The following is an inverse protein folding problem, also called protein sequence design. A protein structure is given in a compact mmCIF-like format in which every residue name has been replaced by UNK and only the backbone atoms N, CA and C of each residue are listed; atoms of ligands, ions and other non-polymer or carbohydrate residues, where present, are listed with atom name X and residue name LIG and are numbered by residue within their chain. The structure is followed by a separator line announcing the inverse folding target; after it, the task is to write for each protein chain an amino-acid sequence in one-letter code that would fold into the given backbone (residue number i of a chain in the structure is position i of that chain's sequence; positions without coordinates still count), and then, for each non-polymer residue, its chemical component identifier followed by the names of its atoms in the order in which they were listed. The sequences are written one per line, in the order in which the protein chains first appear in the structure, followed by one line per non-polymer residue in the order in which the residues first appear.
data_IF_761508746057
#
_entry.id   IF_761508746057
#
_cell.length_a   1.000
_cell.length_b   1.000
_cell.length_c   1.000
_cell.angle_alpha   90.00
_cell.angle_beta   90.00
_cell.angle_gamma   90.00
#
_symmetry.space_group_name_H-M   'P 1'
#
loop_
_entity.id
_entity.type
_entity.pdbx_description
1 polymer ?
#
# COMPACT_ATOMS: atom_id res chain seq x y z
N UNK A 1 14.16 18.03 -61.36
CA UNK A 1 13.45 18.45 -59.86
C UNK A 1 11.54 19.03 -59.86
N UNK A 2 11.09 18.32 -59.18
CA UNK A 2 11.00 18.22 -58.18
C UNK A 2 10.80 17.30 -56.57
N UNK A 3 11.04 16.39 -56.59
CA UNK A 3 11.26 15.41 -55.62
C UNK A 3 9.92 15.65 -54.18
N UNK A 4 8.96 14.34 -54.65
CA UNK A 4 7.95 14.18 -53.84
C UNK A 4 8.37 13.86 -52.08
N UNK A 5 7.64 14.45 -51.52
CA UNK A 5 7.59 14.21 -49.71
C UNK A 5 7.07 13.22 -49.68
N UNK A 6 7.53 12.13 -49.03
CA UNK A 6 6.46 10.77 -48.45
C UNK A 6 6.55 11.30 -46.91
N UNK A 7 5.85 11.78 -46.24
CA UNK A 7 5.74 11.57 -45.28
C UNK A 7 5.30 10.20 -44.49
N UNK A 8 6.18 9.46 -43.42
CA UNK A 8 5.59 8.23 -42.98
C UNK A 8 5.61 8.11 -41.47
N UNK A 9 4.64 8.41 -41.26
CA UNK A 9 4.03 8.71 -39.83
C UNK A 9 4.23 6.94 -39.13
N UNK A 10 4.94 6.96 -37.95
CA UNK A 10 5.80 5.70 -37.66
C UNK A 10 4.38 5.81 -36.36
N UNK A 11 3.46 5.14 -36.26
CA UNK A 11 2.95 4.55 -34.94
C UNK A 11 3.68 3.87 -34.25
N UNK A 12 4.15 5.04 -32.81
CA UNK A 12 4.95 3.60 -31.95
C UNK A 12 3.53 3.45 -31.17
N UNK A 13 3.51 2.01 -31.52
CA UNK A 13 2.61 0.78 -30.40
C UNK A 13 2.85 0.68 -29.17
N UNK A 14 2.80 1.96 -28.12
CA UNK A 14 2.99 1.72 -26.55
C UNK A 14 2.42 0.18 -26.39
N UNK A 15 3.07 -0.94 -26.32
CA UNK A 15 2.36 -2.27 -25.55
C UNK A 15 2.32 -2.12 -24.19
N UNK A 16 0.93 -1.60 -23.64
CA UNK A 16 0.75 -1.64 -22.42
C UNK A 16 1.17 -2.94 -21.87
N UNK A 17 1.82 -3.43 -21.12
CA UNK A 17 1.93 -5.05 -20.70
C UNK A 17 1.18 -4.81 -19.19
N UNK A 18 -0.17 -5.37 -19.00
CA UNK A 18 -1.12 -5.13 -18.07
C UNK A 18 -0.92 -6.23 -17.10
N UNK A 19 -0.13 -5.65 -16.17
CA UNK A 19 0.45 -7.15 -15.53
C UNK A 19 -0.75 -6.90 -14.10
N UNK A 20 -1.29 -8.22 -14.54
CA UNK A 20 -2.39 -8.56 -13.02
C UNK A 20 -2.17 -7.67 -12.10
N UNK A 21 -2.72 -6.72 -11.46
CA UNK A 21 -2.24 -5.34 -10.66
C UNK A 21 -2.75 -6.06 -9.02
N UNK A 22 -2.07 -5.88 -8.31
CA UNK A 22 -2.45 -6.22 -7.10
C UNK A 22 -3.53 -6.00 -6.21
N UNK A 23 -4.60 -6.35 -5.54
CA UNK A 23 -6.15 -5.58 -5.07
C UNK A 23 -5.61 -5.26 -3.41
N UNK A 24 -6.29 -4.51 -3.33
CA UNK A 24 -6.59 -3.82 -2.00
C UNK A 24 -7.82 -4.62 -1.53
N UNK A 25 -8.06 -4.52 -0.36
CA UNK A 25 -9.54 -5.24 0.23
C UNK A 25 -9.91 -4.64 1.74
N UNK A 26 -10.54 -3.84 1.91
CA UNK A 26 -10.91 -3.05 3.14
C UNK A 26 -10.07 -2.14 3.92
N UNK A 27 -9.08 -1.22 3.11
CA UNK A 27 -8.55 -0.57 3.54
C UNK A 27 -9.22 0.25 4.64
N UNK A 28 -8.67 0.64 5.96
CA UNK A 28 -9.20 1.88 6.91
C UNK A 28 -8.03 2.27 8.13
N UNK A 29 -7.73 3.56 8.19
CA UNK A 29 -6.72 3.77 8.99
C UNK A 29 -7.91 3.79 10.77
N UNK A 30 -7.07 3.70 11.78
CA UNK A 30 -7.62 4.17 12.67
C UNK A 30 -7.62 5.51 13.35
N UNK A 31 -8.24 6.31 13.77
CA UNK A 31 -8.32 7.60 14.43
C UNK A 31 -7.75 7.67 15.64
N UNK A 32 -7.49 8.54 15.90
CA UNK A 32 -6.25 9.23 16.56
C UNK A 32 -6.99 10.02 17.85
N UNK A 33 -5.89 9.93 18.53
CA UNK A 33 -6.56 11.51 20.04
C UNK A 33 -5.42 12.55 19.74
N UNK A 34 -6.42 13.42 20.21
CA UNK A 34 -5.19 15.01 19.91
C UNK A 34 -4.09 14.55 21.21
N UNK A 35 -2.84 15.01 20.05
CA UNK A 35 -1.04 15.12 20.40
C UNK A 35 -0.72 13.60 19.81
N UNK A 36 -1.84 12.96 19.66
CA UNK A 36 -0.93 11.32 18.76
C UNK A 36 -0.53 11.65 17.99
N UNK A 37 1.16 11.21 17.75
CA UNK A 37 2.00 11.41 16.82
C UNK A 37 2.54 10.25 16.06
N UNK A 38 1.49 8.77 16.25
CA UNK A 38 1.52 7.96 15.45
C UNK A 38 0.17 7.35 14.82
N UNK A 39 0.05 6.57 13.76
CA UNK A 39 -1.46 5.86 13.28
C UNK A 39 -1.35 5.09 12.70
N UNK A 40 -2.13 3.93 12.64
CA UNK A 40 -2.66 2.91 11.94
C UNK A 40 -2.87 2.52 10.95
N UNK A 41 -2.63 2.04 9.82
CA UNK A 41 -3.49 1.43 8.76
C UNK A 41 -3.61 0.19 8.49
N UNK A 42 -4.77 -0.26 7.89
CA UNK A 42 -4.81 -1.90 8.06
C UNK A 42 -5.71 -2.14 6.49
N UNK A 43 -5.05 -3.00 5.77
CA UNK A 43 -6.04 -3.49 4.30
C UNK A 43 -5.25 -5.10 4.21
N UNK A 44 -6.34 -5.64 3.39
CA UNK A 44 -5.21 -7.07 2.78
C UNK A 44 -5.18 -6.56 1.52
N UNK A 45 -4.21 -7.15 1.23
CA UNK A 45 -3.42 -7.77 0.12
C UNK A 45 -3.57 -8.42 -0.65
N UNK A 46 -4.01 -8.85 -1.89
CA UNK A 46 -3.76 -9.74 -2.71
C UNK A 46 -2.97 -9.51 -4.26
N UNK A 47 -1.88 -10.30 -4.71
CA UNK A 47 -1.30 -10.27 -5.31
C UNK A 47 -1.52 -11.64 -6.80
N UNK A 48 -1.68 -11.68 -7.84
CA UNK A 48 -2.23 -12.61 -8.36
C UNK A 48 -0.47 -13.49 -8.85
N UNK A 49 0.53 -13.19 -8.67
CA UNK A 49 1.68 -13.25 -8.90
C UNK A 49 2.25 -13.46 -7.60
N UNK A 50 3.71 -14.44 -7.27
CA UNK A 50 4.43 -13.82 -6.03
C UNK A 50 5.22 -12.72 -6.42
N UNK A 51 4.63 -11.78 -5.06
CA UNK A 51 4.91 -10.21 -4.89
C UNK A 51 5.60 -10.18 -3.40
N UNK A 52 6.24 -8.81 -3.49
CA UNK A 52 6.44 -8.49 -1.57
C UNK A 52 6.02 -6.90 -1.85
N UNK A 53 5.30 -6.45 -0.43
CA UNK A 53 4.80 -5.18 -0.37
C UNK A 53 6.49 -5.19 0.18
N UNK A 54 7.19 -3.94 -0.25
CA UNK A 54 8.60 -3.54 -0.14
C UNK A 54 8.72 -1.62 0.66
N UNK A 55 7.52 -1.38 0.19
CA UNK A 55 7.41 0.17 0.78
C UNK A 55 6.31 0.70 1.02
N UNK A 56 5.91 1.64 1.88
CA UNK A 56 4.39 2.27 2.20
C UNK A 56 5.34 3.99 1.70
N UNK A 57 4.25 4.10 1.68
CA UNK A 57 4.49 6.50 1.94
C UNK A 57 2.64 7.16 2.05
N UNK A 58 2.90 7.79 2.60
CA UNK A 58 1.75 8.95 3.11
C UNK A 58 2.42 10.31 3.24
N UNK A 59 1.49 11.50 2.67
CA UNK A 59 1.90 12.60 3.10
C UNK A 59 0.62 13.03 4.37
N UNK A 60 -0.05 12.25 4.64
CA UNK A 60 -0.01 12.43 6.09
C UNK A 60 0.47 12.39 7.60
N UNK A 61 1.85 11.85 7.13
CA UNK A 61 3.03 11.56 7.92
C UNK A 61 4.71 11.83 7.50
N UNK A 62 5.32 12.22 8.49
CA UNK A 62 6.92 12.70 8.32
C UNK A 62 7.53 11.12 7.93
N UNK A 63 7.29 10.28 8.36
CA UNK A 63 7.94 8.22 7.54
C UNK A 63 6.34 7.36 7.77
N UNK A 64 6.65 6.41 7.34
CA UNK A 64 5.95 4.93 7.11
C UNK A 64 6.63 3.98 7.33
N UNK A 65 6.33 2.95 8.21
CA UNK A 65 6.79 1.89 8.62
C UNK A 65 6.25 0.67 8.34
N UNK A 66 5.96 -0.18 7.85
CA UNK A 66 5.50 -1.65 8.21
C UNK A 66 6.07 -2.53 8.92
N UNK A 67 5.05 -3.16 9.72
CA UNK A 67 4.90 -3.72 10.56
C UNK A 67 4.21 -5.08 11.06
N UNK A 68 4.68 -6.09 11.51
CA UNK A 68 4.24 -7.17 11.39
C UNK A 68 3.79 -7.44 12.96
N UNK A 69 3.02 -8.59 13.35
CA UNK A 69 2.88 -9.15 14.73
C UNK A 69 3.63 -10.17 14.73
N UNK A 70 4.55 -10.30 15.55
CA UNK A 70 5.65 -11.38 16.11
C UNK A 70 5.72 -11.95 17.14
N UNK A 71 5.15 -13.03 17.33
CA UNK A 71 5.35 -14.16 18.87
C UNK A 71 6.75 -13.75 19.27
N UNK A 72 7.40 -13.20 20.45
CA UNK A 72 8.52 -13.43 20.93
C UNK A 72 8.22 -14.23 22.20
N UNK A 73 8.87 -15.38 22.42
CA UNK A 73 8.23 -16.47 23.02
C UNK A 73 6.58 -16.19 23.20
N UNK A 74 6.06 -15.81 24.68
CA UNK A 74 5.09 -15.52 25.06
C UNK A 74 3.94 -14.25 25.20
N UNK A 75 4.79 -13.43 24.44
CA UNK A 75 4.85 -11.69 24.25
C UNK A 75 4.54 -11.38 22.79
N UNK A 76 3.23 -11.31 22.28
CA UNK A 76 2.73 -10.44 20.67
C UNK A 76 3.59 -9.09 21.12
N UNK A 77 4.68 -8.80 19.65
CA UNK A 77 4.94 -7.87 19.68
C UNK A 77 4.87 -7.14 18.34
N UNK A 78 4.56 -5.76 17.96
CA UNK A 78 5.04 -4.88 16.63
C UNK A 78 6.41 -5.04 16.53
N UNK A 79 7.19 -5.91 15.50
CA UNK A 79 8.05 -5.85 14.63
C UNK A 79 8.46 -4.76 13.67
N UNK A 80 8.57 -3.42 13.06
CA UNK A 80 9.43 -3.51 11.88
C UNK A 80 9.55 -4.35 10.63
N UNK A 81 9.33 -4.28 9.93
CA UNK A 81 9.92 -5.19 8.96
C UNK A 81 10.43 -4.45 7.25
N UNK A 82 11.45 -4.78 6.83
CA UNK A 82 11.32 -4.17 5.69
C UNK A 82 10.43 -5.11 3.74
N UNK A 83 10.10 -5.53 4.30
CA UNK A 83 8.87 -6.13 3.29
C UNK A 83 8.02 -7.79 3.46
N UNK A 84 7.07 -7.26 3.17
CA UNK A 84 5.75 -8.24 3.12
C UNK A 84 5.55 -9.37 2.18
N UNK A 85 6.06 -10.65 2.52
CA UNK A 85 5.47 -11.63 1.18
C UNK A 85 4.41 -11.56 0.51
N UNK A 86 3.77 -11.29 -0.26
CA UNK A 86 2.57 -11.61 -1.07
C UNK A 86 2.60 -13.07 -1.92
N UNK A 87 2.61 -14.09 -1.42
CA UNK A 87 2.75 -15.37 -2.36
C UNK A 87 0.81 -15.18 -3.33
N UNK A 88 1.31 -16.26 -4.41
CA UNK A 88 1.06 -16.03 -5.69
C UNK A 88 -1.02 -16.42 -5.03
N UNK A 89 -1.86 -15.41 -5.23
CA UNK A 89 -3.33 -15.72 -5.27
C UNK A 89 -3.69 -15.66 -3.76
N UNK A 90 -2.80 -15.32 -3.07
CA UNK A 90 -3.15 -15.20 -1.49
C UNK A 90 -3.23 -13.78 -1.22
N UNK A 91 -4.99 -13.96 0.29
CA UNK A 91 -4.56 -12.36 0.48
C UNK A 91 -3.91 -12.51 1.97
N UNK A 92 -3.20 -11.62 2.04
CA UNK A 92 -2.48 -11.27 3.10
C UNK A 92 -2.96 -9.87 4.18
N UNK A 93 -3.26 -10.12 5.10
CA UNK A 93 -3.56 -8.90 6.16
C UNK A 93 -2.80 -8.80 7.21
N UNK A 94 -1.77 -9.89 7.63
CA UNK A 94 -1.61 -9.95 8.93
C UNK A 94 0.03 -8.70 9.15
N UNK A 95 -0.41 -7.56 9.00
CA UNK A 95 0.26 -6.57 8.92
C UNK A 95 -0.20 -5.53 8.65
N UNK A 96 0.72 -4.10 9.54
CA UNK A 96 0.20 -2.97 9.82
C UNK A 96 1.15 -1.67 9.31
N UNK A 97 0.53 -0.73 8.36
CA UNK A 97 0.85 0.54 8.09
C UNK A 97 1.25 1.16 9.19
N UNK A 98 2.28 1.76 9.79
CA UNK A 98 2.52 2.52 10.93
C UNK A 98 2.85 4.14 10.32
N UNK A 99 1.79 4.95 10.31
CA UNK A 99 2.23 6.53 10.26
C UNK A 99 3.11 7.01 11.33
N UNK A 100 4.31 7.58 11.21
CA UNK A 100 4.67 7.97 12.42
C UNK A 100 5.57 9.90 12.09
N UNK A 101 5.28 10.31 13.11
CA UNK A 101 5.24 11.56 12.99
C UNK A 101 3.80 12.51 12.29
N UNK A 102 3.07 11.61 12.37
CA UNK A 102 1.14 12.58 11.89
C UNK A 102 1.22 14.12 11.88
N UNK A 103 1.15 14.75 10.72
CA UNK A 103 1.09 15.92 10.23
C UNK A 103 -0.20 16.30 10.68
N UNK A 104 -1.30 15.90 10.87
CA UNK A 104 -2.33 16.38 12.03
C UNK A 104 -2.75 15.10 12.48
N UNK A 105 -4.09 15.36 13.12
CA UNK A 105 -4.96 14.30 13.55
C UNK A 105 -5.92 13.64 12.83
N UNK A 106 -5.50 11.80 12.77
CA UNK A 106 -6.69 10.96 12.07
C UNK A 106 -7.99 11.44 12.50
N UNK A 107 -8.91 11.68 11.65
CA UNK A 107 -10.56 12.23 12.24
C UNK A 107 -11.32 11.16 11.53
N UNK A 108 -12.28 10.83 12.35
CA UNK A 108 -13.42 9.99 11.28
C UNK A 108 -14.04 10.47 10.52
N UNK A 109 -14.41 9.88 9.29
CA UNK A 109 -14.81 11.18 8.35
C UNK A 109 -14.12 11.39 7.21
N UNK A 110 -12.47 11.05 7.25
CA UNK A 110 -11.64 11.53 6.60
C UNK A 110 -11.02 9.92 5.97
N UNK A 111 -9.90 10.63 4.85
CA UNK A 111 -9.18 9.17 4.55
C UNK A 111 -8.20 9.52 4.92
N UNK A 112 -7.07 8.40 4.50
CA UNK A 112 -5.60 8.77 4.35
C UNK A 112 -4.80 8.13 3.26
N UNK A 113 -4.77 8.99 2.29
CA UNK A 113 -3.85 8.34 1.04
C UNK A 113 -2.60 8.23 1.18
N UNK A 114 -1.93 6.52 0.80
CA UNK A 114 -1.03 5.58 0.75
C UNK A 114 -0.97 5.32 -1.13
N UNK A 115 0.55 5.24 -0.63
CA UNK A 115 1.33 4.76 -1.51
C UNK A 115 2.39 3.39 -1.74
N UNK A 116 1.61 2.17 -2.24
CA UNK A 116 2.30 1.04 -1.89
C UNK A 116 2.89 0.65 -2.84
N UNK A 117 4.13 0.47 -2.58
CA UNK A 117 5.26 -0.13 -3.85
C UNK A 117 5.22 -1.78 -3.71
N UNK A 118 4.84 -2.36 -4.72
CA UNK A 118 4.83 -3.85 -4.73
C UNK A 118 6.15 -4.65 -5.68
N UNK A 119 7.20 -5.22 -5.38
CA UNK A 119 8.03 -5.63 -6.13
C UNK A 119 7.71 -7.02 -6.07
N UNK A 120 7.74 -7.01 -7.75
CA UNK A 120 7.79 -8.59 -8.35
C UNK A 120 9.29 -9.17 -8.97
N UNK A 121 8.84 -10.49 -9.35
CA UNK A 121 9.82 -11.37 -9.73
C UNK A 121 10.82 -10.34 -10.70
N UNK A 122 11.90 -9.88 -10.78
CA UNK A 122 13.31 -9.46 -11.10
C UNK A 122 13.49 -8.25 -11.53
N UNK A 123 12.68 -8.07 -10.00
CA UNK A 123 12.72 -6.33 -9.78
C UNK A 123 11.82 -5.18 -10.35
N UNK A 124 10.72 -5.99 -10.92
CA UNK A 124 9.77 -4.81 -11.08
C UNK A 124 8.70 -4.06 -10.23
N UNK A 125 8.71 -2.83 -10.08
CA UNK A 125 7.86 -2.55 -9.22
C UNK A 125 6.74 -1.85 -9.74
N UNK A 126 5.62 -2.01 -8.82
CA UNK A 126 4.36 -1.40 -9.57
C UNK A 126 4.43 -0.20 -8.12
N UNK A 127 3.17 0.82 -8.02
CA UNK A 127 3.03 1.50 -7.08
C UNK A 127 1.15 1.45 -7.03
N UNK A 128 0.38 0.85 -5.87
CA UNK A 128 -0.59 0.69 -5.79
C UNK A 128 -1.41 2.55 -4.94
N UNK A 129 -1.99 2.94 -5.58
CA UNK A 129 -2.56 3.90 -4.43
C UNK A 129 -4.12 3.52 -3.83
N UNK A 130 -4.11 3.63 -3.00
CA UNK A 130 -4.87 3.80 -1.61
C UNK A 130 -5.55 4.91 -0.58
N UNK A 131 -6.87 5.14 -1.04
CA UNK A 131 -7.30 5.60 0.26
C UNK A 131 -8.54 4.78 1.36
N UNK A 132 -7.49 5.35 2.39
CA UNK A 132 -7.98 4.51 3.17
C UNK A 132 -8.87 5.19 4.55
N UNK A 133 -10.26 5.22 4.51
CA UNK A 133 -11.26 5.89 5.41
C UNK A 133 -11.08 5.66 7.09
N UNK A 134 -10.69 6.72 7.11
CA UNK A 134 -10.48 6.79 8.77
C UNK A 134 -11.86 6.24 8.82
N UNK A 135 -11.87 4.93 10.62
CA UNK A 135 -12.70 4.39 11.13
C UNK A 135 -12.37 4.98 12.62
N UNK A 136 -13.72 5.37 13.69
CA UNK A 136 -13.60 5.66 15.10
C UNK A 136 -12.19 4.80 15.74
N UNK A 137 -12.23 4.97 17.15
CA UNK A 137 -11.27 4.01 17.67
C UNK A 137 -11.87 2.96 18.15
N UNK A 138 -12.96 2.86 18.77
CA UNK A 138 -13.83 1.48 18.72
C UNK A 138 -13.82 0.73 17.74
N UNK A 139 -13.90 0.96 16.50
CA UNK A 139 -14.01 0.11 15.08
C UNK A 139 -13.59 -1.19 15.46
N UNK A 140 -14.18 -2.31 15.09
CA UNK A 140 -13.44 -3.78 15.27
C UNK A 140 -13.84 -3.82 13.67
N UNK A 141 -13.16 -4.38 12.68
CA UNK A 141 -13.27 -4.99 11.51
C UNK A 141 -14.64 -6.06 11.82
N UNK A 142 -15.28 -6.57 11.01
CA UNK A 142 -16.09 -7.48 11.02
C UNK A 142 -15.17 -8.58 10.50
N UNK A 143 -15.74 -9.91 11.43
CA UNK A 143 -15.36 -11.17 11.04
C UNK A 143 -16.20 -11.60 9.90
N UNK A 144 -15.81 -11.50 8.68
CA UNK A 144 -16.61 -12.25 7.33
C UNK A 144 -16.09 -14.02 7.68
#
# INVERSE_FOLDING_TARGET
MNKHVFALIVSIALASTAFAQTTVTEPWARATVPQQTSGGVYLQLRSPDAARLVKATSPAARSVEIHTMEMNGQMMKMREVDAIDLPAGQSVGNFHIMLMGLKQQLKEGQSVPLSLTIERKGGKRETVMVDAPVKPIGFTPGHH
#
